data_IF_290549980531
#
_entry.id   IF_290549980531
#
_cell.length_a   1.000
_cell.length_b   1.000
_cell.length_c   1.000
_cell.angle_alpha   90.00
_cell.angle_beta   90.00
_cell.angle_gamma   90.00
#
_symmetry.space_group_name_H-M   'P 1'
#
loop_
_entity.id
_entity.type
_entity.pdbx_description
1 polymer ?
#
# COMPACT_ATOMS: atom_id res chain seq x y z
N UNK A 1 18.26 2.11 6.24
CA UNK A 1 18.09 3.74 5.82
C UNK A 1 17.22 3.88 4.47
N UNK A 2 16.17 2.56 4.45
CA UNK A 2 15.28 2.75 3.65
C UNK A 2 14.17 3.30 3.95
N UNK A 3 13.56 1.92 5.75
CA UNK A 3 12.82 2.08 6.41
C UNK A 3 11.53 3.32 6.82
N UNK A 4 13.28 4.38 7.91
CA UNK A 4 12.74 5.25 8.20
C UNK A 4 12.07 6.31 7.53
N UNK A 5 12.35 6.65 5.77
CA UNK A 5 11.62 7.39 4.72
C UNK A 5 10.37 6.63 4.37
N UNK A 6 10.05 5.36 4.57
CA UNK A 6 8.30 5.32 4.71
C UNK A 6 7.76 5.68 5.37
N UNK A 7 8.14 5.57 7.11
CA UNK A 7 7.37 6.42 7.76
C UNK A 7 7.54 7.57 7.64
N UNK A 8 8.51 8.09 7.17
CA UNK A 8 8.55 9.79 6.94
C UNK A 8 7.41 10.28 6.16
N UNK A 9 7.93 9.51 4.71
CA UNK A 9 6.91 9.87 4.16
C UNK A 9 5.29 9.76 3.71
N UNK A 10 5.29 8.92 5.13
CA UNK A 10 3.27 8.69 5.17
C UNK A 10 2.76 9.86 6.46
N UNK A 11 3.74 10.23 7.21
CA UNK A 11 3.92 11.35 8.43
C UNK A 11 3.73 12.84 7.46
N UNK A 12 4.39 12.88 6.47
CA UNK A 12 4.17 14.11 5.11
C UNK A 12 2.82 14.35 4.71
N UNK A 13 1.69 13.39 4.75
CA UNK A 13 1.02 13.24 3.82
C UNK A 13 -0.20 14.34 4.81
N UNK A 14 -0.44 15.03 4.14
CA UNK A 14 -1.23 16.43 4.21
C UNK A 14 -2.53 16.30 5.38
N UNK A 15 -3.13 14.94 5.42
CA UNK A 15 -4.63 15.01 5.55
C UNK A 15 -4.72 13.50 5.64
N UNK A 16 -5.49 13.08 6.67
CA UNK A 16 -5.58 11.70 7.59
C UNK A 16 -6.79 11.29 6.51
N UNK A 17 -7.38 11.97 5.29
CA UNK A 17 -7.91 10.88 4.07
C UNK A 17 -6.41 10.22 3.33
N UNK A 18 -5.46 11.26 3.26
CA UNK A 18 -4.72 10.14 2.31
C UNK A 18 -3.54 9.56 2.93
N UNK A 19 -3.55 9.51 4.86
CA UNK A 19 -3.02 8.48 4.88
C UNK A 19 -3.49 7.12 5.15
N UNK A 20 -5.27 7.23 4.89
CA UNK A 20 -6.15 5.97 4.82
C UNK A 20 -5.79 5.24 2.99
N UNK A 21 -5.93 6.19 2.29
CA UNK A 21 -5.33 5.90 0.66
C UNK A 21 -3.77 5.02 0.75
N UNK A 22 -2.66 5.82 1.61
CA UNK A 22 -1.94 5.37 1.74
C UNK A 22 -1.76 3.84 2.28
N UNK A 23 -2.35 3.29 3.43
CA UNK A 23 -2.41 2.00 4.39
C UNK A 23 -2.93 1.11 3.44
N UNK A 24 -4.19 1.25 2.61
CA UNK A 24 -5.10 0.70 1.97
C UNK A 24 -4.31 0.25 0.30
N UNK A 25 -3.37 1.38 0.17
CA UNK A 25 -2.65 1.17 -1.74
C UNK A 25 -1.30 -0.14 -0.73
N UNK A 26 -0.54 0.12 0.53
CA UNK A 26 0.57 -0.60 0.58
C UNK A 26 -0.15 -1.98 1.19
N UNK A 27 -1.44 -2.04 1.73
CA UNK A 27 -1.69 -3.47 1.66
C UNK A 27 -2.09 -4.05 0.72
N UNK A 28 -3.01 -3.49 -0.51
CA UNK A 28 -3.30 -4.25 -1.50
C UNK A 28 -2.10 -4.17 -2.77
N UNK A 29 -0.99 -3.73 -2.07
CA UNK A 29 0.16 -3.99 -3.25
C UNK A 29 1.37 -5.41 -2.24
N UNK A 30 0.90 -5.62 -1.02
CA UNK A 30 1.11 -6.84 -0.73
C UNK A 30 0.42 -8.22 -0.27
N UNK A 31 0.69 -9.01 -0.73
CA UNK A 31 -0.19 -10.17 0.03
C UNK A 31 0.96 -11.04 1.09
N UNK A 32 -0.30 -11.60 1.75
CA UNK A 32 0.40 -12.31 3.02
C UNK A 32 0.23 -13.99 2.68
N UNK A 33 1.25 -15.13 2.26
CA UNK A 33 1.20 -16.24 1.65
C UNK A 33 0.71 -17.12 2.91
N UNK A 34 0.11 -18.09 2.69
CA UNK A 34 -0.02 -19.57 3.54
C UNK A 34 0.79 -19.66 4.32
N UNK A 35 2.55 -19.77 4.36
CA UNK A 35 3.48 -19.85 5.21
C UNK A 35 3.58 -18.59 5.82
N UNK A 36 3.27 -16.89 5.77
CA UNK A 36 3.11 -16.24 6.32
C UNK A 36 4.34 -14.92 5.55
N UNK A 37 4.35 -15.20 4.45
CA UNK A 37 5.60 -14.47 4.25
C UNK A 37 4.90 -13.38 3.23
N UNK A 38 5.46 -12.40 3.22
CA UNK A 38 4.81 -10.84 2.63
C UNK A 38 5.32 -11.07 1.23
N UNK A 39 4.75 -10.91 -0.11
CA UNK A 39 5.20 -10.55 -1.08
C UNK A 39 4.69 -9.59 -1.70
N UNK A 40 5.13 -9.24 -3.24
CA UNK A 40 4.37 -8.00 -3.57
C UNK A 40 3.49 -8.51 -4.71
N UNK A 41 2.58 -7.86 -4.55
CA UNK A 41 0.97 -7.86 -5.82
C UNK A 41 0.56 -7.03 -6.42
N UNK A 42 1.73 -6.51 -7.54
CA UNK A 42 1.01 -5.22 -8.38
C UNK A 42 -0.18 -5.82 -8.75
N UNK A 43 -1.01 -4.29 -8.48
CA UNK A 43 -2.36 -3.92 -8.60
C UNK A 43 -2.20 -2.93 -9.69
N UNK A 44 -3.87 -2.97 -10.57
CA UNK A 44 -3.85 -1.92 -10.53
C UNK A 44 -4.43 -0.52 -10.46
N UNK A 45 -4.23 0.31 -10.98
CA UNK A 45 -4.74 1.67 -10.19
C UNK A 45 -6.17 1.69 -10.29
N UNK A 46 -6.84 1.79 -11.16
CA UNK A 46 -8.76 0.82 -10.48
C UNK A 46 -9.12 0.22 -10.00
N UNK A 47 -7.91 -1.00 -9.65
CA UNK A 47 -8.55 -1.27 -8.29
C UNK A 47 -8.15 -0.94 -6.86
N UNK A 48 -6.97 -0.02 -6.95
CA UNK A 48 -6.45 0.25 -5.68
C UNK A 48 -7.73 1.40 -5.17
N UNK A 49 -7.91 2.54 -6.42
CA UNK A 49 -9.24 3.31 -6.16
C UNK A 49 -10.36 3.13 -6.22
N UNK A 50 -10.98 1.59 -6.29
CA UNK A 50 -11.90 1.28 -6.07
C UNK A 50 -12.22 0.61 -4.25
N UNK A 51 -11.16 0.29 -4.01
CA UNK A 51 -10.74 -0.52 -2.51
C UNK A 51 -10.51 0.57 -1.38
N UNK A 52 -9.39 2.04 -2.27
CA UNK A 52 -9.30 2.96 -1.43
C UNK A 52 -10.62 3.84 -1.19
N UNK A 53 -11.78 3.70 -2.14
CA UNK A 53 -12.58 4.68 -1.88
C UNK A 53 -12.14 6.62 -2.47
N UNK A 54 -11.54 6.02 -3.12
CA UNK A 54 -10.78 7.55 -3.89
C UNK A 54 -10.08 7.79 -5.35
N UNK A 55 -10.23 8.84 -5.47
CA UNK A 55 -10.22 9.07 -6.83
C UNK A 55 -8.52 9.00 -7.29
N UNK A 56 -8.51 8.79 -8.66
CA UNK A 56 -7.02 8.56 -9.08
C UNK A 56 -5.88 9.64 -9.05
N UNK A 57 -6.44 10.98 -8.94
CA UNK A 57 -5.81 12.43 -8.98
C UNK A 57 -5.54 11.78 -6.98
N UNK A 58 -6.50 11.46 -6.43
CA UNK A 58 -5.93 11.61 -4.77
C UNK A 58 -5.05 10.38 -4.68
N UNK A 59 -4.99 9.38 -5.14
CA UNK A 59 -4.15 7.68 -5.34
C UNK A 59 -2.87 8.47 -5.61
N UNK A 60 -2.70 9.32 -7.56
CA UNK A 60 -1.63 9.78 -7.31
C UNK A 60 -1.29 10.60 -6.84
N UNK A 61 -1.96 11.43 -5.70
CA UNK A 61 -0.86 12.58 -5.10
C UNK A 61 0.22 12.04 -3.92
N UNK A 62 -0.97 10.51 -3.43
CA UNK A 62 -0.26 9.66 -2.65
C UNK A 62 1.24 8.63 -2.96
N UNK A 63 0.85 8.51 -4.32
CA UNK A 63 1.85 7.47 -5.03
C UNK A 63 3.54 8.24 -5.58
N UNK A 64 2.76 9.83 -5.69
CA UNK A 64 4.46 10.99 -5.82
C UNK A 64 4.38 11.28 -4.78
N UNK A 65 4.21 11.02 -3.45
CA UNK A 65 4.48 11.52 -2.26
C UNK A 65 5.91 10.48 -2.15
N UNK A 66 5.08 9.08 -2.31
CA UNK A 66 6.29 8.02 -2.05
C UNK A 66 7.42 7.36 -3.73
N UNK A 67 7.27 8.71 -4.52
CA UNK A 67 8.24 8.55 -5.23
C UNK A 67 8.94 9.68 -5.61
N UNK A 68 8.70 10.48 -4.72
CA UNK A 68 9.34 12.01 -4.56
C UNK A 68 10.70 12.30 -3.91
N UNK A 69 10.73 11.53 -2.99
CA UNK A 69 12.08 11.61 -1.69
C UNK A 69 12.85 10.98 -2.12
N UNK A 70 13.21 11.26 -3.16
CA UNK A 70 14.76 10.43 -3.52
C UNK A 70 14.42 8.95 -3.26
N UNK A 71 13.72 8.25 -3.65
CA UNK A 71 13.47 6.82 -3.35
C UNK A 71 12.47 6.52 -4.24
N UNK A 72 12.68 5.73 -5.39
CA UNK A 72 11.70 4.94 -6.02
C UNK A 72 10.81 3.67 -4.93
N UNK A 73 9.95 4.25 -3.94
CA UNK A 73 9.48 3.23 -3.28
C UNK A 73 8.09 2.01 -4.12
N UNK A 74 7.50 2.87 -5.17
CA UNK A 74 6.87 2.60 -5.52
C UNK A 74 7.00 2.72 -7.24
N UNK A 75 6.55 1.48 -8.13
CA UNK A 75 6.69 1.86 -9.37
C UNK A 75 5.52 2.14 -9.93
N UNK A 76 5.09 2.65 -11.03
CA UNK A 76 3.93 2.83 -11.90
C UNK A 76 3.87 3.03 -13.34
N UNK A 77 3.26 2.01 -14.33
CA UNK A 77 2.93 2.15 -15.15
C UNK A 77 2.84 3.11 -15.72
N UNK A 78 3.22 3.63 -17.11
CA UNK A 78 3.08 4.56 -17.95
C UNK A 78 2.03 4.27 -19.52
N UNK A 79 1.21 5.14 -20.01
CA UNK A 79 0.77 6.06 -18.92
C UNK A 79 0.03 5.77 -17.87
N UNK A 80 -0.22 6.84 -16.95
CA UNK A 80 -0.69 6.80 -15.62
C UNK A 80 -2.16 7.00 -15.49
N UNK A 81 -3.14 5.52 -16.14
CA UNK A 81 -4.46 5.76 -16.56
C UNK A 81 -4.96 4.53 -15.56
N UNK A 82 -6.14 4.09 -15.45
CA UNK A 82 -7.14 3.19 -14.56
C UNK A 82 -6.40 1.68 -14.54
N UNK A 83 -5.69 1.48 -15.85
CA UNK A 83 -5.07 0.08 -16.14
C UNK A 83 -3.49 0.27 -15.62
N UNK A 84 -3.17 1.37 -15.32
CA UNK A 84 -1.91 1.31 -14.82
C UNK A 84 -1.65 0.43 -13.79
N UNK A 85 -0.41 -0.41 -13.68
CA UNK A 85 0.29 -1.52 -12.88
C UNK A 85 0.52 -0.77 -11.81
N UNK A 86 0.58 -0.73 -10.80
CA UNK A 86 1.15 -0.36 -9.49
C UNK A 86 1.88 -0.88 -8.39
N UNK A 87 3.06 -1.11 -8.46
CA UNK A 87 3.71 -1.94 -7.54
C UNK A 87 5.12 -1.20 -6.53
N UNK A 88 5.41 -2.23 -5.30
CA UNK A 88 6.68 -1.86 -4.54
C UNK A 88 7.80 -2.04 -5.60
N UNK A 89 8.66 -1.31 -5.36
CA UNK A 89 9.90 -1.42 -6.06
C UNK A 89 10.75 -2.26 -5.60
N UNK A 90 10.79 -2.53 -4.04
CA UNK A 90 11.54 -3.34 -3.32
C UNK A 90 11.05 -4.37 -1.94
N UNK A 91 11.18 -5.28 -2.01
CA UNK A 91 10.87 -6.43 -0.95
C UNK A 91 11.52 -5.75 0.56
N UNK A 92 12.23 -5.18 0.55
CA UNK A 92 13.02 -4.96 1.77
C UNK A 92 12.16 -4.07 2.65
N UNK A 93 11.53 -3.04 1.61
CA UNK A 93 10.74 -2.05 2.59
C UNK A 93 9.43 -3.12 2.61
N UNK A 94 8.64 -3.87 2.39
CA UNK A 94 7.69 -5.08 3.35
C UNK A 94 8.32 -5.20 4.42
N UNK A 95 9.72 -5.82 4.23
CA UNK A 95 9.82 -7.05 5.10
C UNK A 95 10.46 -6.03 6.43
N UNK A 96 10.95 -4.60 6.07
CA UNK A 96 11.31 -3.71 6.78
C UNK A 96 10.37 -2.67 7.47
N UNK A 97 9.35 -2.66 6.87
CA UNK A 97 8.55 -1.71 7.29
C UNK A 97 7.51 -2.07 8.34
N UNK A 98 7.68 -1.94 9.82
CA UNK A 98 6.75 -2.25 10.79
C UNK A 98 5.51 -1.80 10.88
N UNK A 99 4.97 -0.59 9.99
CA UNK A 99 3.54 0.21 10.19
C UNK A 99 3.00 -1.11 8.68
N UNK A 100 3.17 -1.38 8.08
CA UNK A 100 2.95 -2.53 7.03
C UNK A 100 2.38 -3.58 7.82
N UNK A 101 3.44 -4.33 8.24
CA UNK A 101 3.47 -5.78 8.65
C UNK A 101 2.24 -5.41 9.86
N UNK A 102 1.89 -4.62 10.59
CA UNK A 102 0.74 -4.46 11.64
C UNK A 102 -0.41 -3.82 11.13
N UNK A 103 -0.34 -3.38 9.92
CA UNK A 103 -1.93 -3.09 9.02
C UNK A 103 -2.05 -4.47 8.73
N UNK A 104 -1.54 -5.57 8.19
CA UNK A 104 -1.81 -6.44 7.49
C UNK A 104 -2.01 -8.24 8.60
N UNK A 105 -1.17 -7.73 9.60
CA UNK A 105 -1.80 -8.64 10.61
C UNK A 105 -3.04 -8.17 11.45
N UNK A 106 -3.30 -6.47 11.41
CA UNK A 106 -4.96 -6.16 11.96
C UNK A 106 -6.11 -6.91 10.75
N UNK A 107 -5.46 -6.66 9.35
CA UNK A 107 -6.47 -7.18 8.39
C UNK A 107 -6.20 -8.52 8.62
N UNK A 108 -5.54 -9.16 8.99
CA UNK A 108 -5.48 -11.15 8.89
C UNK A 108 -6.48 -11.67 10.05
N UNK A 109 -6.34 -10.68 11.21
CA UNK A 109 -7.48 -11.00 12.45
C UNK A 109 -8.49 -10.21 12.53
N UNK A 110 -8.86 -9.48 11.75
CA UNK A 110 -10.30 -8.95 11.65
C UNK A 110 -10.64 -9.87 10.30
N UNK A 111 -10.72 -10.33 9.39
CA UNK A 111 -11.07 -11.30 8.26
C UNK A 111 -11.25 -12.84 8.97
N UNK A 112 -10.33 -12.94 9.59
CA UNK A 112 -10.08 -14.24 10.67
C UNK A 112 -11.42 -14.23 11.93
N UNK A 113 -11.74 -12.84 12.21
CA UNK A 113 -13.37 -12.97 12.88
C UNK A 113 -14.30 -12.57 12.56
N UNK A 114 -14.35 -12.74 11.01
CA UNK A 114 -14.63 -12.67 10.35
C UNK A 114 -15.89 -13.38 10.02
N UNK A 115 -15.05 -14.84 9.10
CA UNK A 115 -14.80 -16.31 8.91
C UNK A 115 -15.15 -16.70 10.07
N UNK A 116 -15.38 -16.78 11.26
CA UNK A 116 -15.77 -17.37 12.26
C UNK A 116 -17.24 -16.35 12.87
N UNK A 117 -17.20 -15.57 12.51
CA UNK A 117 -18.78 -15.25 12.90
C UNK A 117 -20.02 -15.50 11.18
N UNK A 118 -19.71 -15.76 10.32
CA UNK A 118 -20.02 -16.21 9.30
C UNK A 118 -20.54 -17.57 8.93
N UNK A 119 -20.04 -18.77 10.53
CA UNK A 119 -20.31 -19.87 10.67
C UNK A 119 -21.73 -19.93 11.65
#
# INVERSE_FOLDING_TARGET
MLITHADEAYDELPDERKKKIAEKLFKLLTEKEADGREIRRPTKLSEICAVAGATQGEVGEVINVFRHEGRSFLTADLPFDGNAMIDISHESLIRGWQRLSDWLDEEAKAAQAYRRLAQ
#
